data_IF_605442310070
#
_entry.id   IF_605442310070
#
_cell.length_a   1.000
_cell.length_b   1.000
_cell.length_c   1.000
_cell.angle_alpha   90.00
_cell.angle_beta   90.00
_cell.angle_gamma   90.00
#
_symmetry.space_group_name_H-M   'P 1'
#
loop_
_entity.id
_entity.type
_entity.pdbx_description
1 polymer ?
#
# COMPACT_ATOMS: atom_id res chain seq x y z
N UNK A 1 -3.02 21.55 25.18
CA UNK A 1 -4.65 21.70 24.50
C UNK A 1 -4.73 21.06 23.31
N UNK A 2 -6.02 20.03 23.29
CA UNK A 2 -6.30 18.78 22.17
C UNK A 2 -6.84 19.49 21.57
N UNK A 3 -6.34 19.94 20.19
CA UNK A 3 -6.64 19.91 18.96
C UNK A 3 -7.74 18.51 18.35
N UNK A 4 -8.93 18.66 18.85
CA UNK A 4 -9.91 17.76 17.78
C UNK A 4 -9.84 18.66 16.61
N UNK A 5 -10.14 17.61 15.25
CA UNK A 5 -9.98 17.29 14.01
C UNK A 5 -10.96 17.14 13.81
N UNK A 6 -12.33 17.71 13.56
CA UNK A 6 -13.47 16.99 13.20
C UNK A 6 -13.93 17.44 11.68
N UNK A 7 -14.07 16.35 11.14
CA UNK A 7 -14.68 16.75 9.46
C UNK A 7 -16.20 16.28 9.74
N UNK A 8 -16.46 17.41 8.14
CA UNK A 8 -18.04 17.57 8.17
C UNK A 8 -18.43 16.40 7.86
N UNK A 9 -17.99 14.98 7.43
CA UNK A 9 -19.16 14.00 7.18
C UNK A 9 -19.14 12.73 8.17
N UNK A 10 -18.96 13.12 9.02
CA UNK A 10 -19.41 12.39 10.50
C UNK A 10 -18.83 11.15 10.86
N UNK A 11 -17.47 11.29 10.31
CA UNK A 11 -16.39 10.20 10.05
C UNK A 11 -15.49 10.82 11.07
N UNK A 12 -15.50 10.04 12.37
CA UNK A 12 -14.14 10.44 13.46
C UNK A 12 -12.94 9.99 12.65
N UNK A 13 -12.28 11.15 12.43
CA UNK A 13 -10.83 10.64 12.15
C UNK A 13 -10.36 10.37 14.11
N UNK A 14 -9.75 9.18 14.46
CA UNK A 14 -9.40 9.09 15.43
C UNK A 14 -8.68 10.39 16.02
N UNK A 15 -8.85 10.59 17.12
CA UNK A 15 -7.90 11.84 17.74
C UNK A 15 -6.72 10.65 18.42
N UNK A 16 -5.92 11.34 17.36
CA UNK A 16 -4.74 10.09 18.23
C UNK A 16 -4.26 11.13 19.38
N UNK A 17 -3.54 10.10 20.32
CA UNK A 17 -2.78 10.44 21.43
C UNK A 17 -1.35 11.08 21.26
N UNK A 18 -0.55 11.81 21.82
CA UNK A 18 0.50 12.05 21.37
C UNK A 18 1.26 11.12 21.58
N UNK A 19 1.38 10.07 22.85
CA UNK A 19 2.31 8.52 22.34
C UNK A 19 1.71 7.85 20.90
N UNK A 20 0.47 8.02 20.66
CA UNK A 20 0.15 7.37 19.19
C UNK A 20 0.78 8.24 17.95
N UNK A 21 0.86 9.39 18.17
CA UNK A 21 0.58 10.47 16.98
C UNK A 21 2.79 10.04 16.70
N UNK A 22 3.51 9.69 17.56
CA UNK A 22 4.71 9.31 18.29
C UNK A 22 5.10 8.14 17.24
N UNK A 23 4.30 7.33 17.74
CA UNK A 23 4.35 6.09 16.93
C UNK A 23 4.12 5.78 15.80
N UNK A 24 2.98 6.33 14.79
CA UNK A 24 2.97 6.68 13.55
C UNK A 24 3.92 7.23 12.93
N UNK A 25 4.87 8.54 13.57
CA UNK A 25 5.81 9.26 12.93
C UNK A 25 7.17 7.99 13.12
N UNK A 26 7.17 6.83 13.85
CA UNK A 26 8.35 6.07 14.03
C UNK A 26 8.25 5.10 13.16
N UNK A 27 7.33 4.78 12.69
CA UNK A 27 6.58 3.41 11.66
C UNK A 27 6.08 3.63 10.46
N UNK A 28 4.72 4.23 10.57
CA UNK A 28 4.34 4.25 8.87
C UNK A 28 4.76 5.79 8.17
N UNK A 29 5.47 6.69 8.64
CA UNK A 29 5.91 8.06 8.15
C UNK A 29 7.34 8.38 8.62
N UNK A 30 8.01 7.34 8.90
CA UNK A 30 9.52 7.41 9.45
C UNK A 30 10.28 8.57 8.48
N UNK A 31 11.26 9.46 9.03
CA UNK A 31 12.37 10.41 8.42
C UNK A 31 11.43 11.19 7.95
N UNK A 32 9.47 11.76 7.71
CA UNK A 32 8.79 13.00 7.64
C UNK A 32 9.17 14.00 8.60
N UNK A 33 9.08 14.78 7.35
CA UNK A 33 9.52 16.45 8.43
C UNK A 33 7.99 16.50 9.23
N UNK A 34 8.18 17.70 9.70
CA UNK A 34 6.77 18.36 10.16
C UNK A 34 5.67 19.06 9.42
N UNK A 35 6.19 19.37 8.07
CA UNK A 35 5.06 19.96 7.33
C UNK A 35 4.72 18.65 6.13
N UNK A 36 5.87 17.76 6.38
CA UNK A 36 5.74 16.60 5.76
C UNK A 36 4.66 16.05 6.10
N UNK A 37 4.46 15.93 7.64
CA UNK A 37 3.52 15.13 8.79
C UNK A 37 2.15 15.15 8.57
N UNK A 38 2.07 16.81 8.56
CA UNK A 38 0.71 17.59 8.60
C UNK A 38 -0.20 17.10 7.36
N UNK A 39 0.76 17.51 6.10
CA UNK A 39 0.35 16.53 4.84
C UNK A 39 -0.62 15.38 5.01
N UNK A 40 0.83 14.57 5.28
CA UNK A 40 0.33 13.29 5.82
C UNK A 40 -1.02 12.82 6.18
N UNK A 41 -1.44 13.43 7.24
CA UNK A 41 -2.15 13.60 7.92
C UNK A 41 -4.11 14.11 7.12
N UNK A 42 -3.59 14.94 6.58
CA UNK A 42 -4.31 15.81 5.69
C UNK A 42 -5.20 14.68 4.29
N UNK A 43 -4.06 14.18 3.60
CA UNK A 43 -4.60 12.91 2.90
C UNK A 43 -5.08 11.93 4.03
N UNK A 44 -4.49 11.62 4.58
CA UNK A 44 -5.35 10.67 5.07
C UNK A 44 -6.57 10.79 5.78
N UNK A 45 -6.29 11.89 6.02
CA UNK A 45 -7.99 12.41 6.59
C UNK A 45 -9.20 12.14 5.61
N UNK A 46 -8.62 13.19 4.52
CA UNK A 46 -9.41 13.54 2.85
C UNK A 46 -9.80 11.86 2.15
N UNK A 47 -8.73 11.04 2.63
CA UNK A 47 -9.43 9.45 1.90
C UNK A 47 -9.80 8.52 2.34
N UNK A 48 -10.06 9.18 3.97
CA UNK A 48 -10.46 8.29 5.01
C UNK A 48 -9.78 6.94 5.18
N UNK A 49 -8.56 7.19 5.08
CA UNK A 49 -7.59 5.85 5.31
C UNK A 49 -6.75 6.05 6.96
N UNK A 50 -6.96 5.16 7.57
CA UNK A 50 -5.95 5.39 8.99
C UNK A 50 -4.78 4.92 9.10
N UNK A 51 -3.80 5.29 9.46
CA UNK A 51 -2.64 5.51 9.70
C UNK A 51 -1.60 4.62 10.62
N UNK A 52 -2.62 4.53 11.48
CA UNK A 52 -2.61 3.34 12.99
C UNK A 52 -3.02 1.85 12.49
N UNK A 53 -4.20 1.96 11.28
CA UNK A 53 -4.11 0.61 10.79
C UNK A 53 -3.42 0.33 10.05
N UNK A 54 -2.18 0.59 9.65
CA UNK A 54 -1.13 0.80 8.35
C UNK A 54 -1.65 0.68 7.14
N UNK A 55 -3.02 1.11 6.85
CA UNK A 55 -3.74 1.72 5.52
C UNK A 55 -3.68 2.68 4.54
N UNK A 56 -2.61 3.46 4.99
CA UNK A 56 -1.77 4.60 4.36
C UNK A 56 -0.28 4.68 5.09
N UNK A 57 0.87 5.21 4.23
CA UNK A 57 2.01 5.23 4.90
C UNK A 57 2.69 6.30 4.34
N UNK A 58 3.66 6.99 4.82
CA UNK A 58 4.33 7.91 4.32
C UNK A 58 5.91 7.41 4.39
N UNK A 59 6.32 7.57 3.10
CA UNK A 59 7.68 6.40 2.81
C UNK A 59 8.68 7.80 2.24
N UNK A 60 9.78 8.25 3.10
CA UNK A 60 10.74 9.37 2.36
C UNK A 60 11.61 8.11 1.62
N UNK A 61 11.99 8.57 0.26
CA UNK A 61 13.09 7.83 -0.59
C UNK A 61 13.75 9.37 -1.29
N UNK A 62 14.86 8.68 -1.83
CA UNK A 62 15.75 9.18 -2.20
C UNK A 62 15.80 9.13 -3.73
N UNK A 63 15.00 10.90 -3.95
CA UNK A 63 14.83 11.20 -5.77
C UNK A 63 15.98 11.76 -5.92
N UNK A 64 17.38 10.96 -6.62
CA UNK A 64 18.59 11.63 -7.78
C UNK A 64 19.22 12.36 -6.42
N UNK A 65 19.49 11.96 -5.15
CA UNK A 65 19.86 12.02 -3.64
C UNK A 65 19.12 13.00 -3.03
N UNK A 66 18.04 13.48 -3.27
CA UNK A 66 17.26 14.44 -2.69
C UNK A 66 16.31 13.54 -1.88
N UNK A 67 16.02 13.94 -0.33
CA UNK A 67 15.02 12.82 0.58
C UNK A 67 13.37 13.54 0.07
N UNK A 68 12.92 12.71 -0.66
CA UNK A 68 11.48 13.21 -0.97
C UNK A 68 10.27 11.84 -0.61
N UNK A 69 9.20 12.62 0.14
CA UNK A 69 7.95 11.84 0.91
C UNK A 69 7.15 11.59 -0.58
N UNK A 70 6.73 10.29 -0.36
CA UNK A 70 5.81 9.84 -1.00
C UNK A 70 4.61 9.21 -0.24
N UNK A 71 3.51 9.61 -0.58
CA UNK A 71 2.08 8.98 0.20
C UNK A 71 1.89 7.66 -0.55
N UNK A 72 1.55 6.28 0.17
CA UNK A 72 1.29 5.14 -0.48
C UNK A 72 0.66 4.64 0.60
N UNK A 73 -0.79 4.15 -0.19
CA UNK A 73 -1.27 3.19 0.28
C UNK A 73 -1.36 1.74 0.24
N UNK A 74 -1.38 1.42 1.17
CA UNK A 74 -1.58 -0.54 1.75
C UNK A 74 -2.73 -0.75 0.74
N UNK A 75 -2.32 -2.56 1.16
CA UNK A 75 -2.84 -3.14 0.56
C UNK A 75 -4.71 -3.17 1.50
N UNK A 76 -4.34 -2.93 2.70
CA UNK A 76 -5.62 -3.17 3.76
C UNK A 76 -6.63 -1.43 3.53
N UNK A 77 -5.53 -0.54 3.12
CA UNK A 77 -6.01 0.38 2.78
C UNK A 77 -7.14 0.50 1.42
N UNK A 78 -6.51 -0.09 0.60
CA UNK A 78 -7.53 -0.21 -1.05
C UNK A 78 -8.20 -1.48 -0.44
N UNK A 79 -8.08 -2.57 0.06
CA UNK A 79 -9.76 -3.09 1.23
C UNK A 79 -10.80 -2.31 1.44
N UNK A 80 -9.98 -1.56 2.46
CA UNK A 80 -11.20 -0.69 2.74
C UNK A 80 -11.96 0.13 2.00
N UNK A 81 -11.23 1.11 1.25
CA UNK A 81 -11.75 1.81 -0.04
C UNK A 81 -13.25 0.73 -0.49
N UNK A 82 -12.28 -0.69 -0.92
CA UNK A 82 -13.52 -1.58 -1.72
C UNK A 82 -14.48 -1.66 -0.79
N UNK A 83 -14.46 -2.14 0.91
CA UNK A 83 -15.48 -2.40 1.29
C UNK A 83 -16.56 -1.29 1.78
N UNK A 84 -15.52 0.11 1.83
CA UNK A 84 -16.96 1.08 1.83
C UNK A 84 -17.64 1.64 0.46
N UNK A 85 -17.15 0.99 -0.54
CA UNK A 85 -17.67 1.27 -1.71
C UNK A 85 -18.92 0.81 -1.85
N UNK A 86 -19.78 -0.41 -1.17
CA UNK A 86 -20.48 -0.97 -1.08
C UNK A 86 -20.60 -1.63 -2.48
N UNK A 87 -19.59 -1.52 -3.42
CA UNK A 87 -19.77 -2.32 -4.47
C UNK A 87 -18.55 -3.66 -4.73
N UNK A 88 -17.78 -3.51 -3.54
CA UNK A 88 -17.21 -5.10 -3.84
C UNK A 88 -17.85 -6.35 -3.54
N UNK A 89 -17.89 -6.98 -5.00
CA UNK A 89 -18.27 -8.23 -5.33
C UNK A 89 -17.47 -9.51 -5.32
N UNK A 90 -16.16 -9.64 -4.55
CA UNK A 90 -15.03 -10.70 -4.22
C UNK A 90 -14.04 -10.81 -5.03
N UNK A 91 -12.92 -11.13 -5.09
CA UNK A 91 -12.24 -12.11 -5.68
C UNK A 91 -12.08 -13.42 -6.41
N UNK A 92 -11.35 -13.78 -7.07
CA UNK A 92 -10.95 -14.91 -7.15
C UNK A 92 -9.91 -15.50 -6.59
N UNK A 93 -9.32 -16.59 -6.20
CA UNK A 93 -8.37 -17.24 -5.94
C UNK A 93 -7.02 -17.14 -7.18
N UNK A 94 -5.94 -16.28 -6.68
CA UNK A 94 -5.11 -15.84 -7.32
C UNK A 94 -4.46 -17.18 -8.31
N UNK A 95 -3.98 -17.14 -9.82
CA UNK A 95 -3.80 -18.16 -10.32
C UNK A 95 -2.18 -17.64 -10.89
N UNK A 96 -1.51 -18.27 -11.04
CA UNK A 96 0.18 -18.52 -11.33
C UNK A 96 0.42 -19.41 -13.07
N UNK A 97 0.56 -18.43 -13.41
CA UNK A 97 1.03 -19.25 -15.07
C UNK A 97 2.80 -20.28 -14.48
N UNK A 98 2.94 -20.79 -15.88
CA UNK A 98 4.05 -21.78 -16.18
C UNK A 98 5.68 -20.98 -15.42
N UNK A 99 6.47 -21.81 -14.44
CA UNK A 99 7.18 -21.66 -13.92
C UNK A 99 8.53 -21.27 -15.32
N UNK A 100 9.47 -19.89 -15.01
CA UNK A 100 10.39 -20.26 -15.69
C UNK A 100 11.32 -20.69 -14.64
N UNK A 101 12.29 -21.42 -15.71
CA UNK A 101 13.59 -22.14 -15.03
C UNK A 101 14.58 -21.08 -14.52
N UNK A 102 14.43 -20.78 -13.76
CA UNK A 102 15.92 -19.58 -13.35
C UNK A 102 16.53 -20.28 -11.98
N UNK A 103 17.96 -19.95 -11.68
CA UNK A 103 18.81 -20.43 -10.81
C UNK A 103 18.81 -20.02 -9.53
N UNK A 104 17.15 -19.89 -8.99
CA UNK A 104 16.01 -19.81 -7.70
C UNK A 104 15.19 -20.83 -7.97
N UNK A 105 14.69 -22.00 -8.51
CA UNK A 105 13.97 -22.88 -8.66
C UNK A 105 12.76 -22.76 -9.39
N UNK A 106 11.53 -23.31 -9.30
CA UNK A 106 10.42 -22.83 -10.26
C UNK A 106 9.88 -21.46 -9.35
N UNK A 107 9.63 -20.24 -10.06
CA UNK A 107 9.11 -19.15 -10.28
C UNK A 107 8.48 -18.85 -11.53
N UNK A 108 6.87 -18.61 -10.65
CA UNK A 108 5.97 -17.89 -11.31
C UNK A 108 5.89 -17.04 -12.53
N UNK A 109 5.93 -17.14 -13.79
CA UNK A 109 6.10 -16.31 -14.98
C UNK A 109 5.45 -15.35 -14.44
N UNK A 110 4.14 -15.38 -14.36
CA UNK A 110 3.30 -14.22 -14.00
C UNK A 110 2.40 -14.59 -12.69
N UNK A 111 1.60 -13.83 -12.25
CA UNK A 111 0.42 -13.80 -11.49
C UNK A 111 -0.56 -13.20 -12.05
N UNK A 112 -1.79 -13.43 -11.59
CA UNK A 112 -3.41 -13.14 -12.20
C UNK A 112 -4.10 -13.21 -10.77
N UNK A 113 -5.13 -12.30 -11.32
CA UNK A 113 -6.08 -11.86 -9.94
C UNK A 113 -7.21 -11.04 -10.62
N UNK A 114 -8.37 -11.83 -10.61
CA UNK A 114 -9.38 -11.19 -10.79
C UNK A 114 -10.36 -10.50 -9.63
N UNK A 115 -11.02 -9.52 -9.52
CA UNK A 115 -11.77 -8.74 -8.29
C UNK A 115 -12.65 -8.55 -9.27
N UNK A 116 -13.91 -8.66 -8.61
CA UNK A 116 -15.97 -8.30 -9.27
C UNK A 116 -15.67 -6.63 -8.04
N UNK A 117 -16.27 -6.39 -9.39
CA UNK A 117 -17.43 -4.70 -8.70
C UNK A 117 -18.89 -4.83 -9.26
N UNK A 118 -19.71 -4.48 -8.47
CA UNK A 118 -21.18 -4.81 -8.81
C UNK A 118 -21.46 -3.08 -9.36
N UNK A 119 -21.86 -3.18 -10.87
CA UNK A 119 -22.26 -2.07 -11.40
C UNK A 119 -23.44 -2.28 -11.50
N UNK A 120 -24.51 -1.45 -11.07
CA UNK A 120 -26.29 -1.62 -11.40
C UNK A 120 -26.39 -2.86 -11.24
N UNK A 121 -25.99 -3.78 -9.63
CA UNK A 121 -26.20 -5.09 -9.83
C UNK A 121 -25.81 -5.74 -10.45
N UNK A 122 -25.02 -6.04 -11.67
CA UNK A 122 -24.20 -6.68 -12.61
C UNK A 122 -22.82 -7.25 -11.58
N UNK A 123 -22.37 -7.74 -11.47
CA UNK A 123 -21.09 -8.08 -11.17
C UNK A 123 -19.91 -8.46 -12.50
N UNK A 124 -19.25 -7.21 -12.22
CA UNK A 124 -18.06 -6.98 -13.64
C UNK A 124 -16.78 -7.46 -13.04
N UNK A 125 -16.09 -8.30 -13.67
CA UNK A 125 -14.75 -8.52 -13.75
C UNK A 125 -13.61 -7.72 -13.96
N UNK A 126 -12.93 -7.31 -13.33
CA UNK A 126 -11.30 -6.46 -13.54
C UNK A 126 -10.36 -7.33 -13.07
N UNK A 127 -9.48 -7.67 -14.49
CA UNK A 127 -8.22 -8.86 -13.74
C UNK A 127 -7.00 -7.90 -13.90
N UNK A 128 -6.03 -8.19 -13.35
CA UNK A 128 -4.91 -7.92 -13.51
C UNK A 128 -3.52 -9.05 -13.46
N UNK A 129 -3.02 -8.77 -14.24
CA UNK A 129 -1.81 -9.41 -14.67
C UNK A 129 -0.62 -8.81 -14.15
N UNK A 130 0.26 -9.66 -13.37
CA UNK A 130 1.72 -9.00 -13.43
C UNK A 130 2.88 -10.17 -13.48
N UNK A 131 4.12 -9.95 -14.54
CA UNK A 131 5.00 -10.23 -14.67
C UNK A 131 5.82 -10.48 -14.01
N UNK A 132 6.61 -11.30 -13.77
CA UNK A 132 7.52 -11.40 -12.75
C UNK A 132 9.00 -10.43 -12.76
N UNK A 133 9.30 -10.60 -14.40
CA UNK A 133 10.25 -9.98 -15.11
C UNK A 133 9.99 -8.49 -14.89
N UNK A 134 9.12 -7.98 -15.07
CA UNK A 134 8.92 -6.55 -14.51
C UNK A 134 8.91 -5.91 -13.32
N UNK A 135 8.50 -6.80 -11.96
CA UNK A 135 8.49 -6.05 -11.03
C UNK A 135 9.48 -7.25 -9.75
N UNK A 136 10.28 -8.32 -10.35
CA UNK A 136 11.03 -8.93 -9.41
C UNK A 136 12.94 -7.66 -9.45
N UNK A 137 13.25 -7.32 -8.61
CA UNK A 137 14.21 -5.97 -8.80
C UNK A 137 15.26 -6.77 -9.47
N UNK A 138 15.86 -5.96 -10.45
CA UNK A 138 17.30 -5.94 -11.04
C UNK A 138 18.60 -6.62 -10.10
N UNK A 139 19.01 -7.93 -10.76
CA UNK A 139 20.04 -8.56 -9.52
C UNK A 139 21.32 -7.39 -9.62
N UNK A 140 21.66 -6.31 -10.32
CA UNK A 140 22.11 -5.76 -9.85
C UNK A 140 22.97 -4.75 -9.02
N UNK A 141 22.51 -5.43 -7.30
CA UNK A 141 22.77 -4.89 -6.46
C UNK A 141 24.45 -4.68 -6.83
N UNK A 142 25.21 -3.53 -6.72
CA UNK A 142 26.69 -3.49 -6.70
C UNK A 142 27.50 -4.30 -5.35
N UNK A 143 26.44 -4.34 -4.24
CA UNK A 143 27.26 -4.80 -3.18
C UNK A 143 27.04 -6.42 -2.13
N UNK A 144 26.22 -6.76 -3.98
CA UNK A 144 26.68 -8.27 -3.33
C UNK A 144 25.31 -8.66 -2.39
N UNK A 145 24.57 -8.04 -2.28
CA UNK A 145 23.43 -8.03 -1.42
C UNK A 145 22.13 -9.28 -2.17
N UNK A 146 21.91 -10.35 -1.45
CA UNK A 146 20.64 -11.21 -1.99
C UNK A 146 19.48 -10.39 -1.91
N UNK A 147 18.73 -9.95 -2.73
CA UNK A 147 17.23 -9.30 -2.17
C UNK A 147 16.55 -10.21 -1.57
N UNK A 148 15.45 -10.11 -0.65
CA UNK A 148 14.33 -10.58 -0.23
C UNK A 148 13.72 -11.07 -1.61
N UNK A 149 13.38 -11.16 -2.51
CA UNK A 149 12.77 -11.44 -3.43
C UNK A 149 14.01 -13.05 -4.29
N UNK A 150 15.09 -12.44 -3.99
CA UNK A 150 15.54 -14.20 -4.10
C UNK A 150 15.82 -14.57 -3.35
N UNK A 151 15.39 -14.84 -2.14
CA UNK A 151 15.77 -15.42 -0.64
C UNK A 151 14.33 -16.49 -0.59
N UNK A 152 12.88 -15.67 -0.80
CA UNK A 152 11.94 -16.11 -1.19
C UNK A 152 11.04 -16.27 -2.22
N UNK A 153 11.00 -16.25 -3.68
CA UNK A 153 10.88 -17.19 -4.91
C UNK A 153 9.18 -16.99 -4.65
#
# INVERSE_FOLDING_TARGET
MTTAITTTDGRAISTYSPAQLELIRNTVAKGCSDLEMALFFEVARETGLDPWARQIYAIVRKDHGVPKMVIQTGIDGYRAMAARSGEYGGQDEPTFDCCTTGDCGQIPGSARVTVYRIVKGVRCPFTARVSWREFAPSTNLQDGTMTMWRKMP
#
